data_IF_398346736884
#
_entry.id   IF_398346736884
#
_cell.length_a   1.000
_cell.length_b   1.000
_cell.length_c   1.000
_cell.angle_alpha   90.00
_cell.angle_beta   90.00
_cell.angle_gamma   90.00
#
_symmetry.space_group_name_H-M   'P 1'
#
loop_
_entity.id
_entity.type
_entity.pdbx_description
1 polymer ?
#
# COMPACT_ATOMS: atom_id res chain seq x y z
N UNK A 1 70.51 13.97 -14.97
CA UNK A 1 69.29 14.75 -14.29
C UNK A 1 68.34 15.34 -15.37
N UNK A 2 66.94 14.22 -14.84
CA UNK A 2 65.74 14.69 -15.21
C UNK A 2 65.37 13.94 -16.47
N UNK A 3 64.59 12.46 -16.48
CA UNK A 3 63.75 11.78 -17.29
C UNK A 3 62.40 12.68 -17.44
N UNK A 4 61.60 12.65 -18.92
CA UNK A 4 60.43 12.78 -18.99
C UNK A 4 59.17 13.12 -18.06
N UNK A 5 58.43 13.88 -17.76
CA UNK A 5 56.82 13.32 -18.47
C UNK A 5 55.90 14.15 -19.38
N UNK A 6 55.80 12.76 -20.01
CA UNK A 6 54.79 13.46 -20.82
C UNK A 6 53.68 13.72 -20.82
N UNK A 7 52.39 14.43 -20.89
CA UNK A 7 51.17 15.00 -20.52
C UNK A 7 50.37 13.94 -20.07
N UNK A 8 49.81 13.89 -18.52
CA UNK A 8 48.94 13.19 -18.10
C UNK A 8 47.23 13.87 -18.47
N UNK A 9 46.87 12.97 -19.30
CA UNK A 9 45.11 13.05 -19.59
C UNK A 9 44.44 13.27 -18.52
N UNK A 10 43.40 14.64 -17.99
CA UNK A 10 43.04 14.23 -17.24
C UNK A 10 42.08 13.55 -16.48
N UNK A 11 42.14 12.91 -15.49
CA UNK A 11 40.42 11.91 -14.95
C UNK A 11 39.28 12.46 -15.61
N UNK A 12 38.66 11.55 -16.32
CA UNK A 12 37.19 11.78 -16.47
C UNK A 12 36.53 12.21 -15.95
N UNK A 13 35.79 13.16 -15.97
CA UNK A 13 34.88 13.76 -14.61
C UNK A 13 33.66 12.69 -14.26
N UNK A 14 33.49 12.16 -12.96
CA UNK A 14 32.99 11.33 -12.16
C UNK A 14 31.27 11.65 -12.73
N UNK A 15 30.78 10.60 -13.41
CA UNK A 15 29.31 10.79 -13.90
C UNK A 15 28.13 11.25 -12.60
N UNK A 16 27.80 12.54 -11.93
CA UNK A 16 27.40 12.76 -11.17
C UNK A 16 25.77 12.54 -11.40
N UNK A 17 25.06 11.38 -11.98
CA UNK A 17 23.83 10.76 -11.48
C UNK A 17 23.95 9.52 -12.55
N UNK A 18 23.92 8.75 -11.89
CA UNK A 18 24.11 7.19 -12.48
C UNK A 18 22.51 7.02 -12.41
N UNK A 19 22.11 7.07 -13.35
CA UNK A 19 20.23 6.74 -13.20
C UNK A 19 19.66 5.63 -13.36
N UNK A 20 20.95 4.88 -14.08
CA UNK A 20 20.66 3.02 -14.92
C UNK A 20 22.20 2.52 -14.81
N UNK A 21 21.95 1.36 -14.70
CA UNK A 21 23.29 0.67 -14.87
C UNK A 21 22.81 -1.03 -15.58
N UNK A 22 23.79 -1.31 -16.65
CA UNK A 22 23.44 -2.66 -17.19
C UNK A 22 25.01 -3.35 -16.50
N UNK A 23 25.46 -4.03 -16.01
CA UNK A 23 27.04 -4.89 -15.91
C UNK A 23 26.57 -5.68 -16.74
N UNK A 24 27.89 -6.04 -17.85
CA UNK A 24 27.81 -7.07 -18.59
C UNK A 24 27.19 -8.54 -17.74
N UNK A 25 26.78 -9.07 -18.37
CA UNK A 25 26.06 -10.28 -18.11
C UNK A 25 26.67 -11.34 -17.49
N UNK A 26 28.18 -11.65 -17.93
CA UNK A 26 29.58 -12.49 -17.19
C UNK A 26 31.04 -11.35 -17.24
N UNK A 27 32.05 -11.42 -16.71
CA UNK A 27 33.41 -11.16 -17.19
C UNK A 27 33.56 -12.28 -17.83
N UNK A 28 34.70 -12.39 -18.34
CA UNK A 28 35.66 -13.28 -18.56
C UNK A 28 37.13 -13.69 -17.79
N UNK A 29 37.08 -14.56 -17.28
CA UNK A 29 38.80 -15.12 -16.60
C UNK A 29 38.17 -14.58 -15.10
N UNK A 30 36.46 -14.53 -14.86
CA UNK A 30 36.40 -14.08 -12.96
C UNK A 30 37.71 -15.00 -12.24
N UNK A 31 37.43 -13.85 -10.66
CA UNK A 31 38.54 -14.82 -9.66
C UNK A 31 37.85 -15.79 -9.26
N UNK A 32 36.26 -15.24 -9.10
CA UNK A 32 34.93 -15.62 -8.26
C UNK A 32 33.49 -16.09 -8.90
N UNK A 33 32.74 -17.05 -9.24
CA UNK A 33 31.64 -17.28 -9.02
C UNK A 33 31.21 -17.09 -7.68
N UNK A 34 29.74 -15.66 -7.77
CA UNK A 34 29.49 -15.35 -6.72
C UNK A 34 27.53 -15.80 -6.58
N UNK A 35 27.10 -16.34 -5.80
CA UNK A 35 25.74 -16.81 -5.53
C UNK A 35 25.22 -15.96 -4.59
N UNK A 36 24.06 -15.38 -4.82
CA UNK A 36 23.65 -14.15 -4.01
C UNK A 36 21.59 -14.85 -3.74
N UNK A 37 21.09 -14.94 -2.71
CA UNK A 37 19.60 -15.03 -2.43
C UNK A 37 19.90 -14.35 -1.34
N UNK A 38 17.91 -13.83 -0.83
CA UNK A 38 17.40 -12.87 -0.21
C UNK A 38 16.29 -13.99 0.29
N UNK A 39 16.62 -14.11 1.90
CA UNK A 39 15.17 -15.25 1.98
C UNK A 39 14.40 -14.38 3.47
N UNK A 40 13.17 -14.40 3.31
CA UNK A 40 12.22 -14.36 4.46
C UNK A 40 11.22 -15.07 5.19
N UNK A 41 11.35 -15.82 6.30
CA UNK A 41 10.68 -16.76 7.14
C UNK A 41 9.68 -15.76 8.06
N UNK A 42 8.89 -16.52 8.73
CA UNK A 42 8.08 -16.10 10.06
C UNK A 42 8.95 -15.11 10.76
N UNK A 43 10.10 -16.12 11.62
CA UNK A 43 11.26 -15.54 12.68
C UNK A 43 12.25 -14.43 12.05
N UNK A 44 12.29 -13.86 10.57
CA UNK A 44 13.10 -13.29 10.02
C UNK A 44 13.36 -12.68 8.35
N UNK A 45 14.64 -12.24 8.13
CA UNK A 45 14.52 -12.15 6.89
C UNK A 45 16.02 -11.97 6.62
N UNK A 46 16.95 -12.98 5.64
CA UNK A 46 18.10 -13.02 5.58
C UNK A 46 18.86 -13.21 4.72
N UNK A 47 19.75 -12.84 4.05
CA UNK A 47 20.69 -13.11 2.74
C UNK A 47 22.42 -13.82 3.01
N UNK A 48 22.37 -14.05 1.57
CA UNK A 48 23.56 -14.58 1.52
C UNK A 48 24.45 -14.67 0.40
N UNK A 49 25.84 -14.53 0.24
CA UNK A 49 26.34 -14.23 -0.35
C UNK A 49 27.63 -15.09 -0.51
N UNK A 50 27.55 -16.25 -1.33
CA UNK A 50 28.39 -17.45 -1.77
C UNK A 50 29.33 -17.36 -2.44
N UNK A 51 30.60 -17.15 -2.43
CA UNK A 51 31.83 -17.16 -3.27
C UNK A 51 32.36 -19.02 -3.25
N UNK A 52 32.73 -18.67 -4.58
CA UNK A 52 32.72 -19.81 -5.71
C UNK A 52 34.32 -19.86 -6.31
N UNK A 53 35.48 -20.83 -6.31
CA UNK A 53 36.73 -21.03 -7.04
C UNK A 53 36.78 -22.12 -7.27
N UNK A 54 37.01 -22.19 -8.64
CA UNK A 54 37.37 -23.39 -9.44
C UNK A 54 36.18 -24.61 -8.96
N UNK A 55 34.94 -24.10 -9.02
CA UNK A 55 33.45 -25.02 -8.57
C UNK A 55 33.55 -25.28 -7.09
N UNK A 56 34.30 -24.97 -6.24
CA UNK A 56 34.67 -25.25 -4.57
C UNK A 56 34.16 -24.18 -3.82
N UNK A 57 33.22 -24.29 -2.93
CA UNK A 57 32.70 -23.00 -2.36
C UNK A 57 34.04 -22.48 -1.12
N UNK A 58 34.20 -21.16 -1.21
CA UNK A 58 35.78 -20.64 -0.71
C UNK A 58 34.87 -19.93 0.58
N UNK A 59 34.37 -18.58 0.45
CA UNK A 59 33.45 -17.77 1.82
C UNK A 59 32.17 -17.78 1.59
N UNK A 60 31.83 -17.45 2.59
CA UNK A 60 29.85 -17.27 2.87
C UNK A 60 29.57 -16.23 3.16
N UNK A 61 28.99 -15.42 2.84
CA UNK A 61 28.87 -14.07 4.24
C UNK A 61 27.35 -14.39 4.23
N UNK A 62 26.71 -14.37 5.77
CA UNK A 62 25.18 -14.62 5.93
C UNK A 62 25.05 -13.11 6.35
N UNK A 63 23.71 -12.63 6.06
CA UNK A 63 23.15 -11.67 6.92
C UNK A 63 22.04 -11.48 7.58
N UNK A 64 21.33 -10.90 8.78
CA UNK A 64 20.51 -11.63 9.48
C UNK A 64 20.21 -9.54 8.96
N UNK A 65 18.77 -9.19 8.29
CA UNK A 65 17.84 -8.26 8.43
C UNK A 65 16.52 -8.14 9.15
N UNK A 66 16.07 -7.22 9.32
CA UNK A 66 15.02 -6.61 10.24
C UNK A 66 13.72 -7.02 9.68
N UNK A 67 12.90 -7.84 11.05
CA UNK A 67 11.92 -8.39 10.31
C UNK A 67 10.79 -7.99 9.60
N UNK A 68 11.14 -6.06 9.69
CA UNK A 68 10.28 -5.41 8.69
C UNK A 68 11.19 -5.42 6.98
N UNK A 69 12.02 -5.63 6.62
CA UNK A 69 12.47 -5.74 5.41
C UNK A 69 11.95 -6.55 4.82
N UNK A 70 12.09 -6.64 3.52
CA UNK A 70 11.44 -7.49 2.42
C UNK A 70 12.63 -8.32 1.71
N UNK A 71 12.28 -9.64 1.05
CA UNK A 71 12.51 -10.41 0.57
C UNK A 71 13.77 -9.30 -0.65
N UNK A 72 12.91 -8.94 -1.40
CA UNK A 72 13.72 -7.80 -2.18
C UNK A 72 14.82 -7.26 -1.45
N UNK A 73 13.99 -6.26 -0.71
CA UNK A 73 15.74 -6.04 -0.22
C UNK A 73 17.18 -6.62 0.29
N UNK A 74 16.60 -7.80 0.61
CA UNK A 74 17.50 -9.31 1.05
C UNK A 74 18.12 -9.24 0.15
N UNK A 75 17.55 -9.90 -0.96
CA UNK A 75 18.37 -9.90 -2.64
C UNK A 75 19.23 -8.80 -3.23
N UNK A 76 18.46 -7.50 -3.13
CA UNK A 76 19.77 -6.46 -3.22
C UNK A 76 20.41 -5.99 -2.67
N UNK A 77 20.35 -6.60 -1.30
CA UNK A 77 21.43 -6.37 -0.01
C UNK A 77 22.64 -7.47 -0.78
N UNK A 78 22.00 -8.60 -0.93
CA UNK A 78 23.36 -9.46 -1.07
C UNK A 78 24.24 -8.91 -2.19
N UNK A 79 23.48 -8.51 -3.48
CA UNK A 79 24.36 -7.97 -4.71
C UNK A 79 25.08 -6.75 -4.45
N UNK A 80 24.81 -5.90 -3.81
CA UNK A 80 25.14 -4.75 -3.25
C UNK A 80 26.48 -5.07 -2.36
N UNK A 81 26.45 -6.09 -1.48
CA UNK A 81 27.68 -6.48 -1.19
C UNK A 81 28.79 -7.50 -1.75
N UNK A 82 28.24 -7.86 -2.39
CA UNK A 82 29.09 -8.77 -3.52
C UNK A 82 29.71 -8.08 -4.34
N UNK A 83 29.15 -6.58 -5.00
CA UNK A 83 30.02 -5.51 -5.50
C UNK A 83 30.82 -4.59 -4.34
N UNK A 84 30.52 -4.55 -3.31
CA UNK A 84 31.21 -4.46 -3.03
C UNK A 84 32.46 -4.54 -1.93
N UNK A 85 32.34 -6.39 -2.04
CA UNK A 85 33.54 -7.40 -2.25
C UNK A 85 34.35 -6.97 -2.95
N UNK A 86 34.15 -7.37 -3.74
CA UNK A 86 34.89 -7.06 -5.18
C UNK A 86 35.68 -6.29 -5.33
N UNK A 87 34.64 -4.83 -5.37
CA UNK A 87 35.48 -3.60 -5.31
C UNK A 87 36.73 -3.22 -4.54
N UNK A 88 36.58 -3.71 -3.05
CA UNK A 88 37.11 -3.44 -2.08
C UNK A 88 38.72 -4.63 -2.13
N UNK A 89 38.34 -5.62 -2.58
CA UNK A 89 39.73 -6.64 -2.92
C UNK A 89 40.06 -6.56 -4.36
N UNK A 90 39.65 -5.61 -5.19
CA UNK A 90 39.78 -5.83 -6.38
C UNK A 90 39.88 -7.16 -7.29
N UNK A 91 38.36 -7.91 -7.06
CA UNK A 91 38.53 -9.01 -7.65
C UNK A 91 37.63 -8.74 -8.70
N UNK A 92 37.75 -9.74 -9.92
CA UNK A 92 36.52 -9.82 -10.96
C UNK A 92 35.51 -10.79 -10.76
N UNK A 93 34.23 -10.87 -10.52
CA UNK A 93 33.34 -11.63 -10.06
C UNK A 93 32.49 -11.96 -11.06
N UNK A 94 31.50 -12.73 -11.43
CA UNK A 94 30.51 -12.81 -11.70
C UNK A 94 29.11 -13.66 -10.73
N UNK A 95 28.27 -12.42 -10.59
CA UNK A 95 27.58 -12.00 -9.59
C UNK A 95 26.11 -13.08 -9.82
N UNK A 96 25.54 -14.04 -9.54
CA UNK A 96 24.51 -15.04 -10.45
C UNK A 96 23.09 -14.65 -8.56
N UNK A 97 21.79 -14.49 -9.54
CA UNK A 97 21.25 -13.82 -8.58
C UNK A 97 20.09 -14.51 -9.41
N UNK A 98 18.72 -15.30 -8.41
CA UNK A 98 17.69 -15.93 -9.15
C UNK A 98 16.21 -14.70 -9.02
N UNK A 99 16.57 -13.17 -8.52
CA UNK A 99 16.50 -11.97 -8.47
C UNK A 99 15.88 -11.17 -9.42
N UNK A 100 15.17 -11.72 -10.57
CA UNK A 100 14.76 -10.48 -11.49
C UNK A 100 14.37 -9.82 -11.28
N UNK A 101 13.86 -9.72 -10.37
CA UNK A 101 12.99 -8.27 -9.53
C UNK A 101 14.17 -7.05 -9.73
N UNK A 102 15.54 -7.79 -9.15
CA UNK A 102 16.22 -7.05 -8.50
C UNK A 102 17.01 -6.36 -9.98
N UNK A 103 17.19 -6.92 -10.55
CA UNK A 103 18.23 -6.76 -11.79
C UNK A 103 17.23 -5.40 -12.66
N UNK A 104 15.98 -5.96 -12.74
CA UNK A 104 15.26 -4.77 -13.50
C UNK A 104 14.68 -3.65 -12.61
N UNK A 105 15.04 -3.86 -11.00
CA UNK A 105 15.32 -2.39 -10.70
C UNK A 105 16.77 -1.43 -10.58
N UNK A 106 17.70 -2.39 -10.51
CA UNK A 106 18.97 -1.42 -11.38
C UNK A 106 18.85 -1.24 -12.55
N UNK A 107 17.59 -1.68 -13.30
CA UNK A 107 18.06 -1.80 -14.76
C UNK A 107 17.19 0.02 -14.97
N UNK A 108 16.10 0.14 -14.05
CA UNK A 108 15.04 1.42 -13.84
C UNK A 108 15.98 2.58 -13.59
N UNK A 109 15.56 3.54 -14.98
CA UNK A 109 16.28 5.07 -14.95
C UNK A 109 15.28 5.93 -13.35
N UNK A 110 14.30 5.40 -13.07
CA UNK A 110 13.50 6.50 -12.41
C UNK A 110 13.37 5.52 -10.73
N UNK A 111 14.23 5.00 -10.34
CA UNK A 111 13.85 4.32 -8.79
C UNK A 111 13.64 5.72 -8.38
N UNK A 112 12.48 5.50 -7.00
CA UNK A 112 12.57 6.18 -5.61
C UNK A 112 12.93 6.11 -4.61
N UNK A 113 13.69 4.74 -4.79
CA UNK A 113 14.24 4.54 -3.88
C UNK A 113 15.81 4.74 -3.93
N UNK A 114 15.77 5.21 -2.30
CA UNK A 114 17.28 5.56 -2.19
C UNK A 114 18.32 4.20 -2.16
N UNK A 115 18.02 2.96 -1.38
CA UNK A 115 18.30 1.79 -1.48
C UNK A 115 18.97 1.75 -2.63
N UNK A 116 18.05 1.37 -3.85
CA UNK A 116 18.68 0.94 -5.19
C UNK A 116 19.49 2.05 -5.74
N UNK A 117 19.17 2.96 -5.79
CA UNK A 117 20.20 4.15 -6.31
C UNK A 117 21.45 4.17 -5.49
N UNK A 118 21.78 3.68 -4.53
CA UNK A 118 22.75 3.26 -3.48
C UNK A 118 23.52 1.96 -4.02
N UNK A 119 23.25 1.36 -4.46
CA UNK A 119 23.23 -0.32 -4.79
C UNK A 119 23.99 0.12 -6.63
N UNK A 120 23.16 1.16 -7.31
CA UNK A 120 23.95 1.47 -8.42
C UNK A 120 24.97 2.30 -8.59
N UNK A 121 25.41 2.93 -7.56
CA UNK A 121 26.61 4.03 -7.56
C UNK A 121 27.47 2.55 -7.17
N UNK A 122 27.33 1.65 -6.32
CA UNK A 122 28.09 0.71 -6.12
C UNK A 122 28.95 0.23 -7.29
N UNK A 123 27.57 -0.26 -8.11
CA UNK A 123 27.86 -1.13 -9.03
C UNK A 123 28.85 -0.71 -10.18
N UNK A 124 28.36 1.19 -10.29
CA UNK A 124 29.22 1.46 -11.51
C UNK A 124 30.66 1.63 -11.02
N UNK A 125 30.73 1.35 -9.66
CA UNK A 125 32.39 1.85 -9.06
C UNK A 125 33.02 0.49 -9.41
N UNK A 126 32.48 -0.58 -9.04
CA UNK A 126 32.60 -1.58 -9.59
C UNK A 126 32.53 -2.43 -10.91
N UNK A 127 32.20 -1.39 -11.87
CA UNK A 127 31.69 -1.34 -13.31
C UNK A 127 32.55 -2.62 -14.27
N UNK A 128 33.98 -2.38 -13.88
CA UNK A 128 34.87 -3.41 -14.70
C UNK A 128 35.29 -4.73 -13.84
N UNK A 129 34.46 -4.71 -12.72
CA UNK A 129 34.85 -5.72 -11.68
C UNK A 129 33.64 -6.67 -11.95
N UNK A 130 32.59 -6.55 -12.03
CA UNK A 130 31.21 -7.22 -11.86
C UNK A 130 30.59 -7.40 -12.89
N UNK A 131 30.42 -9.05 -13.42
CA UNK A 131 29.36 -9.65 -14.11
C UNK A 131 28.23 -9.42 -13.49
N UNK A 132 26.71 -9.54 -13.62
CA UNK A 132 25.62 -9.53 -13.20
C UNK A 132 24.32 -10.35 -14.13
N UNK A 133 24.54 -11.57 -13.58
CA UNK A 133 23.55 -12.77 -14.59
C UNK A 133 22.62 -13.17 -13.66
N UNK A 134 21.23 -13.32 -14.35
CA UNK A 134 20.04 -13.81 -13.66
C UNK A 134 20.14 -15.22 -14.02
N UNK A 135 19.87 -16.11 -13.04
CA UNK A 135 20.00 -17.60 -13.27
C UNK A 135 18.03 -18.03 -12.52
N UNK A 136 18.11 -18.88 -12.71
CA UNK A 136 16.79 -19.67 -12.88
C UNK A 136 16.82 -20.33 -11.15
N UNK A 137 15.85 -20.08 -10.30
CA UNK A 137 15.68 -20.65 -9.12
C UNK A 137 15.10 -21.91 -9.21
N UNK A 138 15.51 -23.00 -8.51
CA UNK A 138 14.90 -24.31 -7.89
C UNK A 138 14.85 -25.02 -9.39
N UNK A 139 16.26 -25.54 -9.90
CA UNK A 139 16.42 -25.80 -11.34
C UNK A 139 17.47 -26.82 -11.08
N UNK A 140 18.29 -27.21 -9.63
CA UNK A 140 19.39 -27.85 -9.51
C UNK A 140 20.83 -27.18 -9.74
N UNK A 141 20.69 -26.17 -9.89
CA UNK A 141 22.02 -25.08 -10.09
C UNK A 141 22.60 -25.26 -8.74
N UNK A 142 23.56 -25.82 -8.41
CA UNK A 142 24.66 -26.29 -7.36
C UNK A 142 24.47 -24.81 -6.03
N UNK A 143 25.31 -23.68 -6.91
CA UNK A 143 25.57 -22.43 -6.61
C UNK A 143 24.27 -21.61 -5.90
N UNK A 144 23.15 -21.71 -6.62
CA UNK A 144 21.55 -20.87 -6.18
C UNK A 144 20.89 -21.87 -5.46
N UNK A 145 21.32 -22.90 -5.13
CA UNK A 145 20.32 -23.41 -3.78
C UNK A 145 21.59 -24.03 -2.70
N UNK A 146 23.32 -23.96 -2.97
CA UNK A 146 23.88 -23.36 -1.70
C UNK A 146 23.19 -21.67 -1.31
N UNK A 147 23.18 -20.54 -2.12
CA UNK A 147 22.64 -19.49 -1.72
C UNK A 147 20.99 -19.49 -1.04
N UNK A 148 20.31 -20.04 -1.80
CA UNK A 148 18.96 -20.14 -0.73
C UNK A 148 19.16 -20.88 0.53
N UNK A 149 19.79 -21.85 0.76
CA UNK A 149 20.43 -22.60 1.89
C UNK A 149 20.95 -21.42 2.98
N UNK A 150 21.92 -21.00 2.84
CA UNK A 150 22.19 -19.81 3.64
C UNK A 150 21.91 -18.69 3.71
N UNK A 151 20.68 -18.16 2.90
CA UNK A 151 20.19 -16.88 3.03
C UNK A 151 18.81 -17.72 4.12
N UNK A 152 18.45 -18.65 3.93
CA UNK A 152 17.82 -19.23 4.93
C UNK A 152 18.18 -19.40 6.51
N UNK A 153 19.56 -19.67 6.52
CA UNK A 153 20.42 -20.01 8.20
C UNK A 153 20.98 -18.87 8.12
N UNK A 154 21.05 -17.63 7.55
CA UNK A 154 21.04 -16.46 7.81
C UNK A 154 20.13 -15.79 8.85
N UNK A 155 19.02 -16.21 8.58
CA UNK A 155 18.28 -15.41 9.31
C UNK A 155 18.19 -15.81 11.25
N UNK A 156 19.21 -17.20 11.38
CA UNK A 156 19.00 -17.72 12.78
C UNK A 156 20.80 -16.99 13.25
N UNK A 157 21.68 -17.26 12.12
CA UNK A 157 23.04 -17.25 12.61
C UNK A 157 23.83 -16.11 11.89
N UNK A 158 23.31 -15.75 11.00
CA UNK A 158 23.93 -14.67 10.33
C UNK A 158 24.06 -13.31 11.18
N UNK A 159 25.42 -12.38 10.38
CA UNK A 159 25.59 -10.87 10.85
C UNK A 159 24.38 -10.09 11.26
N UNK A 160 24.15 -9.01 12.27
CA UNK A 160 23.00 -8.48 11.74
C UNK A 160 23.77 -7.45 10.92
N UNK A 161 22.27 -6.86 10.05
CA UNK A 161 22.85 -5.89 9.08
C UNK A 161 21.58 -5.25 9.03
N UNK A 162 21.50 -3.71 9.29
CA UNK A 162 20.72 -2.61 9.61
C UNK A 162 20.54 -2.34 8.19
N UNK A 163 19.48 -1.82 7.49
CA UNK A 163 19.00 -1.57 6.64
C UNK A 163 17.44 -0.56 6.64
N UNK A 164 17.42 0.27 6.00
CA UNK A 164 16.01 1.05 6.49
C UNK A 164 14.67 -0.27 5.84
N UNK A 165 13.48 0.19 7.08
CA UNK A 165 12.60 -0.28 6.61
C UNK A 165 11.59 0.09 5.22
N UNK A 166 11.45 -1.08 4.13
CA UNK A 166 11.19 -0.44 3.23
C UNK A 166 9.75 0.16 2.93
N UNK A 167 9.56 1.34 2.43
CA UNK A 167 8.58 2.26 2.07
C UNK A 167 6.56 1.46 2.73
N UNK A 168 7.00 0.07 1.67
CA UNK A 168 5.63 -0.58 1.45
C UNK A 168 4.79 -1.19 3.00
N UNK A 169 6.33 -1.35 3.98
CA UNK A 169 5.68 -1.76 5.37
C UNK A 169 5.57 -0.17 6.11
N UNK A 170 6.17 0.67 6.29
CA UNK A 170 5.35 1.34 6.72
C UNK A 170 4.25 2.59 6.22
N UNK A 171 3.79 2.46 4.89
CA UNK A 171 2.44 2.61 4.44
C UNK A 171 1.47 1.35 5.12
N UNK A 172 1.62 0.19 5.41
CA UNK A 172 0.92 -0.71 5.47
C UNK A 172 0.78 -0.42 7.36
N UNK A 173 1.47 -0.22 8.04
CA UNK A 173 1.88 0.23 9.49
C UNK A 173 0.60 1.34 9.52
N UNK A 174 0.80 2.11 8.97
CA UNK A 174 -0.11 3.98 9.24
C UNK A 174 -1.60 3.44 8.51
N UNK A 175 -1.61 2.85 7.89
CA UNK A 175 -2.82 2.76 6.86
C UNK A 175 -3.69 1.35 8.02
N UNK A 176 -2.93 0.59 8.60
CA UNK A 176 -3.54 0.11 9.95
C UNK A 176 -3.97 0.57 10.60
N UNK A 177 -3.18 1.77 11.23
CA UNK A 177 -3.16 2.66 12.62
C UNK A 177 -4.09 3.35 12.10
N UNK A 178 -4.45 3.62 11.21
CA UNK A 178 -5.36 4.76 10.85
C UNK A 178 -6.82 4.06 10.68
N UNK A 179 -7.13 3.00 10.41
CA UNK A 179 -8.11 2.51 10.36
C UNK A 179 -8.61 1.65 11.22
N UNK A 180 -7.17 1.82 12.53
CA UNK A 180 -7.78 1.32 13.35
C UNK A 180 -8.40 2.70 14.32
N UNK A 181 -7.65 3.13 14.51
CA UNK A 181 -8.19 4.65 15.28
C UNK A 181 -9.00 5.05 14.53
N UNK A 182 -10.08 4.62 13.62
CA UNK A 182 -11.22 5.48 12.78
C UNK A 182 -12.22 4.50 12.98
N UNK A 183 -12.01 3.55 13.38
CA UNK A 183 -13.03 2.15 13.60
C UNK A 183 -13.29 2.53 15.37
N UNK A 184 -12.20 2.97 16.03
CA UNK A 184 -12.46 2.92 17.30
C UNK A 184 -13.65 3.95 17.21
N UNK A 185 -13.01 4.92 16.89
CA UNK A 185 -13.75 5.90 16.97
C UNK A 185 -15.14 6.18 16.30
N UNK A 186 -15.03 5.66 15.18
CA UNK A 186 -16.31 4.90 14.34
C UNK A 186 -17.32 4.28 16.11
N UNK A 187 -17.38 3.34 16.30
CA UNK A 187 -17.86 2.90 17.21
C UNK A 187 -18.26 3.44 18.78
N UNK A 188 -17.32 3.80 18.96
CA UNK A 188 -17.48 4.94 20.47
C UNK A 188 -18.57 6.11 19.87
N UNK A 189 -18.91 6.58 18.90
CA UNK A 189 -19.58 7.61 18.62
C UNK A 189 -21.04 7.95 18.56
N UNK A 190 -21.22 8.56 19.98
CA UNK A 190 -22.90 8.62 19.96
C UNK A 190 -23.72 9.06 19.93
N UNK A 191 -23.48 10.08 18.79
CA UNK A 191 -25.09 11.12 18.05
C UNK A 191 -25.29 10.40 17.28
N UNK A 192 -26.93 10.23 17.60
CA UNK A 192 -28.09 10.02 16.90
C UNK A 192 -27.66 9.73 15.46
N UNK A 193 -27.19 10.38 14.68
CA UNK A 193 -26.91 10.43 13.07
C UNK A 193 -25.89 9.34 13.46
N UNK A 194 -24.77 9.14 14.12
CA UNK A 194 -23.77 8.38 13.95
C UNK A 194 -24.09 7.21 14.00
N UNK A 195 -25.10 6.83 15.60
CA UNK A 195 -25.36 5.28 15.69
C UNK A 195 -26.60 4.94 14.56
N UNK A 196 -27.44 5.97 13.68
CA UNK A 196 -28.67 5.59 12.97
C UNK A 196 -27.43 5.10 11.53
N UNK A 197 -26.36 5.67 11.62
CA UNK A 197 -25.58 5.65 10.24
C UNK A 197 -25.27 3.78 10.33
N UNK A 198 -24.45 3.52 11.47
CA UNK A 198 -24.05 2.44 11.79
C UNK A 198 -24.54 1.01 11.78
N UNK A 199 -26.23 1.34 11.73
CA UNK A 199 -27.26 0.13 11.55
C UNK A 199 -27.27 0.23 9.96
N UNK A 200 -26.87 0.89 9.12
CA UNK A 200 -26.63 0.70 7.99
C UNK A 200 -25.65 -0.01 6.94
N UNK A 201 -24.13 0.67 7.63
CA UNK A 201 -22.96 0.67 7.49
C UNK A 201 -22.01 -0.02 8.62
N UNK A 202 -22.18 -1.00 8.92
CA UNK A 202 -21.30 -1.72 9.96
C UNK A 202 -19.75 -1.55 10.24
N UNK A 203 -19.44 -1.05 8.90
CA UNK A 203 -17.24 -0.74 9.47
C UNK A 203 -17.23 0.67 8.41
N UNK A 204 -16.16 0.77 8.80
CA UNK A 204 -15.50 2.25 8.15
C UNK A 204 -14.18 1.64 7.20
N UNK A 205 -14.61 1.88 5.76
CA UNK A 205 -13.91 2.02 4.96
C UNK A 205 -13.12 2.97 4.00
N UNK A 206 -11.99 2.97 3.53
CA UNK A 206 -11.12 4.23 3.27
C UNK A 206 -11.57 4.07 1.30
N UNK A 207 -12.23 2.86 1.24
CA UNK A 207 -12.85 2.44 -0.29
C UNK A 207 -14.06 2.99 -0.30
N UNK A 208 -15.02 3.16 1.07
CA UNK A 208 -16.42 3.39 0.46
C UNK A 208 -17.05 5.07 0.87
N UNK A 209 -17.65 5.61 -0.37
CA UNK A 209 -18.04 6.85 -0.28
C UNK A 209 -18.75 6.61 -0.87
N UNK A 210 -20.26 7.12 -0.33
CA UNK A 210 -21.80 7.63 -0.63
C UNK A 210 -21.40 9.42 -1.02
N UNK A 211 -21.68 9.31 -2.23
CA UNK A 211 -22.09 11.22 -2.93
C UNK A 211 -23.09 11.42 -3.15
N UNK A 212 -24.38 10.10 -3.03
CA UNK A 212 -25.93 10.99 -3.64
C UNK A 212 -25.88 11.90 -1.89
N UNK A 213 -26.44 12.65 -2.40
CA UNK A 213 -26.99 13.25 -1.08
C UNK A 213 -28.57 12.95 -0.88
N UNK A 214 -29.38 12.23 -1.62
CA UNK A 214 -30.76 11.58 -1.09
C UNK A 214 -30.49 10.29 0.18
N UNK A 215 -29.37 9.20 -0.25
CA UNK A 215 -28.49 8.58 0.33
C UNK A 215 -28.04 9.12 1.50
N UNK A 216 -27.35 10.13 1.58
CA UNK A 216 -26.64 11.08 2.54
C UNK A 216 -28.25 11.17 4.01
N UNK A 217 -28.89 12.35 2.79
CA UNK A 217 -30.28 12.41 4.13
C UNK A 217 -30.66 11.35 4.58
N UNK A 218 -30.85 10.09 3.85
CA UNK A 218 -31.38 8.86 4.46
C UNK A 218 -30.82 8.30 5.99
N UNK A 219 -29.24 8.13 5.64
CA UNK A 219 -28.37 7.79 6.29
C UNK A 219 -28.34 8.50 7.73
N UNK A 220 -28.25 9.07 7.43
CA UNK A 220 -28.05 10.60 8.82
C UNK A 220 -29.51 11.35 9.16
N UNK A 221 -30.25 11.17 8.64
CA UNK A 221 -31.54 11.98 8.94
C UNK A 221 -31.39 13.00 8.92
N UNK A 222 -30.27 13.63 8.14
CA UNK A 222 -30.38 14.98 8.08
C UNK A 222 -30.65 15.87 6.57
N UNK A 223 -32.17 15.77 6.31
CA UNK A 223 -32.28 15.80 5.00
C UNK A 223 -33.76 16.69 5.71
N UNK A 224 -34.25 17.34 4.23
CA UNK A 224 -35.75 18.27 4.33
C UNK A 224 -36.80 17.96 4.87
N UNK A 225 -36.33 17.31 6.55
CA UNK A 225 -37.17 16.33 7.14
C UNK A 225 -38.36 17.50 8.61
N UNK A 226 -39.25 17.32 8.86
CA UNK A 226 -39.42 17.82 10.28
C UNK A 226 -39.32 17.91 11.30
N UNK A 227 -39.02 16.34 11.70
CA UNK A 227 -37.85 16.15 12.81
C UNK A 227 -36.67 16.68 12.84
N UNK A 228 -35.94 16.74 11.91
CA UNK A 228 -34.46 17.54 11.70
C UNK A 228 -34.37 18.93 11.41
N UNK A 229 -35.16 19.40 11.00
CA UNK A 229 -35.61 21.21 10.79
C UNK A 229 -36.17 21.60 12.30
N UNK A 230 -37.07 20.67 12.94
CA UNK A 230 -37.39 21.29 14.37
C UNK A 230 -36.61 21.45 15.50
N UNK A 231 -35.69 20.45 15.13
CA UNK A 231 -34.09 20.74 15.93
C UNK A 231 -33.69 21.97 15.76
N UNK A 232 -33.64 22.30 14.59
CA UNK A 232 -32.71 23.79 14.65
C UNK A 232 -33.07 24.17 14.89
N UNK A 233 -34.71 24.48 15.02
CA UNK A 233 -35.87 25.66 15.68
C UNK A 233 -35.98 26.17 14.14
N UNK A 234 -36.66 25.83 12.64
CA UNK A 234 -37.04 25.93 11.53
C UNK A 234 -38.02 25.88 11.58
N UNK A 235 -38.60 25.05 12.48
CA UNK A 235 -40.56 24.45 12.53
C UNK A 235 -40.12 24.47 13.62
N UNK A 236 -41.73 24.68 14.12
CA UNK A 236 -42.28 24.53 15.74
C UNK A 236 -42.61 22.96 16.01
N UNK A 237 -43.25 21.86 14.60
CA UNK A 237 -43.22 20.59 15.03
C UNK A 237 -42.28 20.50 14.79
N UNK A 238 -41.99 18.95 15.23
CA UNK A 238 -41.26 17.50 14.54
C UNK A 238 -42.11 16.73 13.65
N UNK A 239 -43.37 17.06 13.68
CA UNK A 239 -44.54 15.86 13.29
C UNK A 239 -44.63 16.23 11.37
N UNK A 240 -45.23 15.44 11.50
CA UNK A 240 -45.23 15.37 9.43
C UNK A 240 -46.99 15.68 9.66
N UNK A 241 -47.67 16.28 8.47
CA UNK A 241 -49.16 16.59 8.52
C UNK A 241 -50.03 15.40 8.66
N UNK A 242 -49.33 14.36 8.25
CA UNK A 242 -50.41 13.04 8.64
C UNK A 242 -50.44 12.82 10.22
N UNK A 243 -49.42 13.32 11.09
CA UNK A 243 -49.89 13.25 12.59
C UNK A 243 -48.24 12.59 12.65
N UNK A 244 -48.08 11.45 12.06
CA UNK A 244 -46.49 11.21 12.72
C UNK A 244 -45.19 12.03 12.67
N UNK A 245 -44.23 11.14 13.16
CA UNK A 245 -43.18 12.09 13.44
C UNK A 245 -42.29 12.08 11.71
N UNK A 246 -42.25 12.94 11.75
CA UNK A 246 -41.84 13.40 10.06
C UNK A 246 -39.96 12.84 10.37
N UNK A 247 -39.78 11.85 10.08
CA UNK A 247 -37.99 11.55 9.86
C UNK A 247 -38.09 10.82 7.84
N UNK A 248 -36.70 10.04 8.04
CA UNK A 248 -36.21 9.77 6.93
C UNK A 248 -36.97 8.72 6.34
N UNK A 249 -37.21 7.55 7.64
CA UNK A 249 -37.92 6.04 7.21
C UNK A 249 -39.54 6.68 7.08
N UNK A 250 -40.22 7.46 7.84
CA UNK A 250 -41.55 7.67 7.97
C UNK A 250 -41.64 8.23 6.24
N UNK A 251 -41.42 9.17 5.56
CA UNK A 251 -40.79 9.79 4.19
C UNK A 251 -40.64 8.41 3.27
N UNK A 252 -39.76 7.46 3.84
CA UNK A 252 -39.57 6.45 2.88
C UNK A 252 -39.96 5.44 2.83
N UNK A 253 -41.25 4.87 3.87
CA UNK A 253 -41.98 3.71 4.16
C UNK A 253 -42.91 3.53 4.43
N UNK A 254 -43.72 4.56 4.81
CA UNK A 254 -44.93 4.70 6.11
C UNK A 254 -46.06 6.25 5.27
N UNK A 255 -45.28 6.88 4.64
CA UNK A 255 -46.12 8.49 4.98
C UNK A 255 -47.26 8.27 4.07
N UNK A 256 -48.54 8.33 4.63
CA UNK A 256 -49.58 8.72 3.57
C UNK A 256 -49.28 9.44 2.35
N UNK A 257 -48.70 10.32 2.55
CA UNK A 257 -47.97 11.77 1.41
C UNK A 257 -47.40 10.63 0.51
N UNK A 258 -46.64 10.25 0.41
CA UNK A 258 -45.38 9.38 -0.25
C UNK A 258 -46.07 8.00 -0.45
N UNK A 259 -46.98 7.45 -0.40
CA UNK A 259 -47.91 5.66 -0.94
C UNK A 259 -46.92 5.58 -1.44
N UNK A 260 -47.09 6.24 -3.40
CA UNK A 260 -47.24 5.87 -4.41
C UNK A 260 -45.43 5.77 -4.27
N UNK A 261 -44.29 6.62 -3.56
CA UNK A 261 -43.08 6.39 -4.02
C UNK A 261 -42.25 5.37 -2.68
N UNK A 262 -43.46 4.81 -1.66
CA UNK A 262 -42.55 3.93 -1.25
C UNK A 262 -41.88 2.58 -1.45
N UNK A 263 -40.77 2.74 -1.04
CA UNK A 263 -39.67 1.26 -0.86
C UNK A 263 -39.96 0.04 0.03
N UNK A 264 -39.43 -1.05 -0.01
CA UNK A 264 -39.67 -1.84 1.30
C UNK A 264 -38.86 -1.77 2.20
N UNK A 265 -39.59 -1.66 3.54
CA UNK A 265 -38.56 -1.13 4.72
C UNK A 265 -37.67 -2.56 5.03
N UNK A 266 -36.49 -2.65 5.14
CA UNK A 266 -35.84 -3.60 5.63
C UNK A 266 -36.41 -4.49 6.90
N UNK A 267 -36.08 -5.73 7.43
CA UNK A 267 -35.79 -5.86 8.71
C UNK A 267 -34.61 -5.51 9.19
N UNK A 268 -34.68 -5.79 11.06
CA UNK A 268 -33.34 -5.36 11.45
C UNK A 268 -32.22 -5.99 10.77
N UNK A 269 -32.09 -7.47 10.86
CA UNK A 269 -31.04 -8.06 10.52
C UNK A 269 -30.57 -7.95 8.94
N UNK A 270 -31.42 -7.34 7.83
CA UNK A 270 -31.39 -7.00 6.76
C UNK A 270 -30.68 -5.40 6.37
N UNK A 271 -30.55 -4.91 7.21
CA UNK A 271 -30.16 -3.39 7.42
C UNK A 271 -28.90 -2.74 6.20
N UNK A 272 -28.46 -3.74 6.54
CA UNK A 272 -27.29 -3.71 5.77
C UNK A 272 -26.98 -3.66 4.64
N UNK A 273 -27.30 -4.83 4.36
CA UNK A 273 -27.50 -5.74 3.06
C UNK A 273 -28.86 -5.22 1.83
N UNK A 274 -29.63 -4.82 2.71
CA UNK A 274 -30.48 -3.99 2.20
C UNK A 274 -30.23 -2.42 1.00
N UNK A 275 -28.82 -2.21 2.74
CA UNK A 275 -28.96 -0.44 2.32
C UNK A 275 -27.38 -0.69 1.09
N UNK A 276 -26.56 -2.19 0.52
CA UNK A 276 -25.60 -1.65 -0.20
C UNK A 276 -26.35 -2.26 -1.34
N UNK A 277 -27.72 -3.11 -1.77
CA UNK A 277 -28.28 -2.89 -2.54
C UNK A 277 -29.03 -1.75 -2.86
N UNK A 278 -29.29 -0.96 -1.58
CA UNK A 278 -29.89 0.28 -2.67
C UNK A 278 -29.26 1.48 -3.29
N UNK A 279 -27.46 1.38 -2.98
CA UNK A 279 -26.78 1.98 -3.85
C UNK A 279 -26.87 2.43 -4.95
N UNK A 280 -26.87 1.15 -5.55
CA UNK A 280 -26.85 0.94 -6.91
C UNK A 280 -28.23 1.11 -7.72
N UNK A 281 -29.42 0.95 -6.78
CA UNK A 281 -30.59 0.82 -7.50
C UNK A 281 -31.33 2.30 -7.67
N UNK A 282 -30.92 2.48 -8.55
CA UNK A 282 -31.16 4.20 -9.18
C UNK A 282 -33.21 4.21 -9.36
N UNK A 283 -33.47 3.28 -9.09
CA UNK A 283 -35.52 3.45 -9.24
C UNK A 283 -35.69 3.67 -7.77
N UNK A 284 -35.03 2.81 -6.85
CA UNK A 284 -35.23 3.03 -5.57
C UNK A 284 -34.99 4.18 -4.64
N UNK A 285 -33.31 4.72 -5.49
CA UNK A 285 -33.34 6.28 -5.18
C UNK A 285 -34.33 7.44 -5.75
N UNK A 286 -34.60 7.11 -6.54
CA UNK A 286 -35.61 7.73 -7.74
C UNK A 286 -36.79 8.21 -6.59
N UNK A 287 -37.46 7.17 -5.98
CA UNK A 287 -38.05 7.41 -5.64
C UNK A 287 -38.17 7.74 -4.15
N UNK A 288 -37.28 7.72 -3.95
CA UNK A 288 -37.25 8.08 -2.26
C UNK A 288 -36.52 9.72 -2.70
N UNK A 289 -36.22 10.24 -3.93
CA UNK A 289 -35.71 11.36 -3.86
C UNK A 289 -37.45 12.33 -4.11
N UNK A 290 -38.20 11.41 -4.79
CA UNK A 290 -40.18 12.31 -4.68
C UNK A 290 -40.27 12.06 -3.16
N UNK A 291 -39.96 11.49 -2.30
CA UNK A 291 -40.53 11.24 -1.15
C UNK A 291 -40.07 12.39 -0.34
N UNK A 292 -38.35 12.71 -0.83
CA UNK A 292 -38.10 13.79 0.35
C UNK A 292 -38.11 15.18 -0.43
N UNK A 293 -38.20 15.04 -1.78
CA UNK A 293 -38.99 16.50 -2.37
C UNK A 293 -40.43 16.39 -1.70
N UNK A 294 -41.33 16.09 -1.70
CA UNK A 294 -42.39 16.07 -0.63
C UNK A 294 -42.40 16.68 0.50
N UNK A 295 -42.01 16.00 1.45
CA UNK A 295 -40.86 16.89 2.68
C UNK A 295 -40.44 17.88 2.36
N UNK A 296 -39.98 18.45 1.42
CA UNK A 296 -39.10 19.46 1.27
C UNK A 296 -40.28 20.71 1.22
N UNK A 297 -40.92 20.82 0.18
CA UNK A 297 -41.93 21.40 -0.27
C UNK A 297 -43.39 21.63 1.04
N UNK A 298 -43.36 20.74 1.67
CA UNK A 298 -44.39 20.40 3.11
C UNK A 298 -43.70 21.32 4.52
N UNK A 299 -42.15 21.42 4.06
CA UNK A 299 -41.54 22.22 5.38
C UNK A 299 -41.30 23.40 4.62
N UNK A 300 -41.06 23.66 3.50
CA UNK A 300 -41.24 25.21 2.67
C UNK A 300 -42.57 26.29 3.21
N UNK A 301 -43.64 25.08 2.90
CA UNK A 301 -44.84 25.74 3.07
C UNK A 301 -45.00 26.08 4.69
N UNK A 302 -44.95 25.35 5.80
CA UNK A 302 -45.06 25.63 6.73
C UNK A 302 -43.97 26.50 7.83
N UNK A 303 -43.01 26.45 6.99
CA UNK A 303 -42.16 27.81 7.30
C UNK A 303 -42.37 29.42 6.95
N UNK A 304 -43.33 29.35 5.59
CA UNK A 304 -43.41 30.37 5.34
C UNK A 304 -44.62 31.40 6.11
N UNK A 305 -45.53 30.07 6.48
CA UNK A 305 -47.05 30.52 7.54
C UNK A 305 -46.53 30.95 8.18
N UNK A 306 -45.46 31.60 9.18
CA UNK A 306 -44.67 31.67 9.82
C UNK A 306 -45.34 33.62 10.32
N UNK A 307 -45.68 34.09 9.73
CA UNK A 307 -46.44 36.07 9.59
C UNK A 307 -47.74 35.68 9.91
N UNK A 308 -48.29 35.82 11.11
CA UNK A 308 -49.68 35.93 11.19
C UNK A 308 -49.53 36.49 13.03
#
# INVERSE_FOLDING_TARGET
>A
MLLNLGADRPPQARDRNIKYISPPEQLSNPDYEVYTDGSRMDEGVGLAVCTFKNNQNSENFLFKLNICNSVFQAELAAIQHAANWAASNNYKINIFTDSLSSIMALKSAHSRSQFVNTTKQILSTARDLVGLSWVKAHVGIPGNEWADQHAKLAISVGEELEIPAPRSYLNRKIKSYILHNWLTYWNNYNSASGIRVREFIGTVSPRFLIKNKILIYFLSGHGPFPYYLNRFKKLDSPLCVCGLVGDADHYTFECSLTKEYHILKPADAHKRAWFLNLINNKQAIGKMSESFRISLDLCNTLTSSGDF
#
